data_IF_789810571144
#
_entry.id   IF_789810571144
#
_cell.length_a   1.000
_cell.length_b   1.000
_cell.length_c   1.000
_cell.angle_alpha   90.00
_cell.angle_beta   90.00
_cell.angle_gamma   90.00
#
_symmetry.space_group_name_H-M   'P 1'
#
loop_
_entity.id
_entity.type
_entity.pdbx_description
1 polymer ?
#
# COMPACT_ATOMS: atom_id res chain seq x y z
N UNK A 1 -37.54 -32.12 -21.37
CA UNK A 1 -36.57 -31.51 -21.41
C UNK A 1 -36.71 -30.31 -20.01
N UNK A 2 -36.11 -30.51 -18.77
CA UNK A 2 -36.19 -30.35 -17.70
C UNK A 2 -35.34 -28.89 -17.66
N UNK A 3 -35.84 -27.54 -17.52
CA UNK A 3 -35.40 -26.58 -17.42
C UNK A 3 -34.99 -26.09 -16.30
N UNK A 4 -33.52 -26.44 -15.91
CA UNK A 4 -32.87 -26.16 -14.76
C UNK A 4 -32.67 -24.79 -13.67
N UNK A 5 -33.48 -24.94 -12.67
CA UNK A 5 -33.55 -23.78 -11.54
C UNK A 5 -32.44 -22.69 -11.59
N UNK A 6 -32.61 -21.73 -11.81
CA UNK A 6 -31.70 -20.93 -11.51
C UNK A 6 -31.53 -20.35 -9.77
N UNK A 7 -31.05 -21.04 -9.14
CA UNK A 7 -30.55 -20.87 -7.31
C UNK A 7 -31.10 -19.14 -7.47
N UNK A 8 -31.77 -18.84 -6.51
CA UNK A 8 -32.03 -17.38 -6.02
C UNK A 8 -30.44 -16.96 -5.14
N UNK A 9 -29.62 -16.24 -5.88
CA UNK A 9 -28.57 -15.43 -4.48
C UNK A 9 -29.64 -14.93 -4.06
N UNK A 10 -29.60 -15.13 -2.62
CA UNK A 10 -29.89 -14.76 -1.36
C UNK A 10 -29.71 -13.00 -1.19
N UNK A 11 -30.35 -12.47 -0.95
CA UNK A 11 -30.86 -11.39 -0.85
C UNK A 11 -29.31 -10.91 0.36
N UNK A 12 -28.72 -9.83 -0.44
CA UNK A 12 -27.96 -9.24 0.91
C UNK A 12 -28.64 -8.75 1.92
N UNK A 13 -28.02 -8.84 2.93
CA UNK A 13 -28.88 -8.13 4.12
C UNK A 13 -28.84 -6.43 3.84
N UNK A 14 -29.66 -6.23 4.10
CA UNK A 14 -29.88 -3.94 3.83
C UNK A 14 -29.48 -3.60 5.28
N UNK A 15 -27.90 -3.73 5.42
CA UNK A 15 -27.63 -2.47 6.13
C UNK A 15 -27.45 -0.94 5.65
N UNK A 16 -28.21 -0.28 6.28
CA UNK A 16 -28.43 0.67 6.61
C UNK A 16 -27.49 1.54 5.25
N UNK A 17 -27.24 2.07 3.92
CA UNK A 17 -27.52 3.16 3.07
C UNK A 17 -25.73 3.21 2.75
N UNK A 18 -24.61 2.18 3.13
CA UNK A 18 -23.45 2.49 3.03
C UNK A 18 -22.95 0.93 2.84
N UNK A 19 -22.40 0.64 1.52
CA UNK A 19 -22.42 -0.52 0.84
C UNK A 19 -20.62 -0.65 1.84
N UNK A 20 -20.17 -1.77 1.99
CA UNK A 20 -18.76 -2.27 2.41
C UNK A 20 -18.18 -1.28 1.87
N UNK A 21 -18.07 -1.22 0.19
CA UNK A 21 -16.75 -0.73 -0.73
C UNK A 21 -16.78 1.14 -0.15
N UNK A 22 -18.24 1.81 0.02
CA UNK A 22 -18.32 3.09 0.11
C UNK A 22 -17.23 3.34 2.32
N UNK A 23 -17.63 2.55 2.84
CA UNK A 23 -16.76 2.21 4.48
C UNK A 23 -15.20 2.25 4.00
N UNK A 24 -15.08 1.23 3.33
CA UNK A 24 -13.72 1.09 2.55
C UNK A 24 -12.70 2.42 2.24
N UNK A 25 -13.81 3.48 0.75
CA UNK A 25 -13.14 3.96 0.14
C UNK A 25 -13.16 5.37 1.55
N UNK A 26 -13.61 5.97 2.29
CA UNK A 26 -14.01 6.46 3.22
C UNK A 26 -12.90 6.25 4.43
N UNK A 27 -12.68 5.16 4.64
CA UNK A 27 -11.36 4.52 5.55
C UNK A 27 -9.85 5.21 5.02
N UNK A 28 -9.97 4.67 3.87
CA UNK A 28 -8.62 5.00 2.78
C UNK A 28 -8.36 6.32 2.51
N UNK A 29 -9.44 7.19 2.73
CA UNK A 29 -9.24 9.06 2.54
C UNK A 29 -9.26 9.40 3.61
N UNK A 30 -9.35 8.42 4.77
CA UNK A 30 -9.12 9.39 5.98
C UNK A 30 -7.85 9.08 6.67
N UNK A 31 -6.96 7.38 6.24
CA UNK A 31 -5.83 6.99 6.49
C UNK A 31 -4.91 7.78 5.31
N UNK A 32 -5.13 8.23 4.25
CA UNK A 32 -4.79 9.39 3.65
C UNK A 32 -4.23 10.49 4.01
N UNK A 33 -5.29 10.97 4.59
CA UNK A 33 -5.67 12.10 5.53
C UNK A 33 -4.39 12.44 6.42
N UNK A 34 -4.84 11.28 7.63
CA UNK A 34 -4.15 11.33 8.21
C UNK A 34 -2.59 11.07 8.33
N UNK A 35 -2.18 10.34 6.84
CA UNK A 35 -0.86 10.23 6.50
C UNK A 35 -0.33 11.50 6.46
N UNK A 36 -0.93 12.59 5.62
CA UNK A 36 -0.63 13.58 4.90
C UNK A 36 0.16 14.79 6.00
N UNK A 37 -1.17 14.85 7.25
CA UNK A 37 -0.89 15.22 8.54
C UNK A 37 0.37 14.99 9.37
N UNK A 38 0.34 13.82 9.18
CA UNK A 38 1.83 13.09 10.10
C UNK A 38 2.91 13.44 9.23
N UNK A 39 3.18 13.75 8.21
CA UNK A 39 4.29 14.10 7.13
C UNK A 39 4.52 15.24 7.35
N UNK A 40 3.46 16.25 6.94
CA UNK A 40 3.46 17.98 6.78
C UNK A 40 4.12 17.97 8.25
N UNK A 41 4.31 17.30 9.65
CA UNK A 41 5.18 17.50 10.78
C UNK A 41 6.60 17.22 10.63
N UNK A 42 6.63 16.02 9.49
CA UNK A 42 8.18 15.60 9.89
C UNK A 42 9.54 16.58 9.72
N UNK A 43 10.10 17.08 9.98
CA UNK A 43 11.26 18.48 9.16
C UNK A 43 12.12 17.75 8.31
N UNK A 44 12.51 16.49 8.09
CA UNK A 44 13.21 15.81 7.53
C UNK A 44 12.45 15.77 6.12
N UNK A 45 11.16 15.44 6.06
CA UNK A 45 11.08 14.87 4.49
C UNK A 45 11.00 16.17 3.43
N UNK A 46 10.67 17.42 3.59
CA UNK A 46 11.11 18.55 2.81
C UNK A 46 12.16 18.62 1.79
N UNK A 47 13.43 18.14 3.13
CA UNK A 47 14.99 18.11 2.46
C UNK A 47 15.04 17.38 1.78
N UNK A 48 13.96 15.60 1.94
CA UNK A 48 14.42 14.73 1.11
C UNK A 48 14.12 14.90 -0.10
N UNK A 49 13.56 15.68 -0.88
CA UNK A 49 13.21 15.41 -2.20
C UNK A 49 12.13 14.56 -2.06
N UNK A 50 11.39 13.65 -1.45
CA UNK A 50 10.58 12.32 -1.54
C UNK A 50 9.28 13.40 -1.95
N UNK A 51 8.75 12.98 -3.19
CA UNK A 51 7.12 13.04 -3.59
C UNK A 51 6.29 12.12 -2.38
N UNK A 52 5.04 12.14 -2.43
CA UNK A 52 4.05 11.71 -1.77
C UNK A 52 3.92 10.08 -2.09
N UNK A 53 3.81 10.11 -3.71
CA UNK A 53 3.76 8.39 -4.41
C UNK A 53 5.01 7.72 -4.42
N UNK A 54 6.19 8.52 -4.29
CA UNK A 54 7.57 7.83 -4.12
C UNK A 54 7.49 7.34 -2.79
N UNK A 55 6.74 7.92 -1.42
CA UNK A 55 6.94 7.55 -0.40
C UNK A 55 5.76 5.75 -0.32
N UNK A 56 5.01 5.57 -1.22
CA UNK A 56 4.59 4.41 -1.24
C UNK A 56 5.24 3.59 -2.33
N UNK A 57 6.14 3.80 -3.09
CA UNK A 57 6.42 2.66 -4.00
C UNK A 57 7.92 2.79 -2.69
N UNK A 58 8.56 3.37 -2.04
CA UNK A 58 9.28 3.02 -1.38
C UNK A 58 9.17 1.64 -0.17
N UNK A 59 7.51 2.31 0.67
CA UNK A 59 7.46 1.31 1.50
C UNK A 59 7.30 0.06 1.11
N UNK A 60 6.59 0.04 -0.29
CA UNK A 60 6.20 -1.61 -0.75
C UNK A 60 7.12 -2.38 -1.43
N UNK A 61 8.67 -1.65 -1.92
CA UNK A 61 10.10 -2.24 -2.13
C UNK A 61 10.24 -2.69 -1.04
N UNK A 62 10.40 -2.14 0.34
CA UNK A 62 10.99 -2.32 1.56
C UNK A 62 10.40 -3.70 2.15
N UNK A 63 8.78 -3.76 1.99
CA UNK A 63 8.36 -4.88 2.68
C UNK A 63 8.05 -5.98 1.88
N UNK A 64 8.31 -5.85 0.61
CA UNK A 64 8.37 -7.51 -0.39
C UNK A 64 10.07 -8.05 -0.51
N UNK A 65 10.74 -7.03 -0.52
CA UNK A 65 12.50 -7.50 -0.88
C UNK A 65 12.36 -6.92 -2.30
N UNK A 66 13.02 -7.75 -2.72
CA UNK A 66 13.45 -7.89 -4.53
C UNK A 66 11.95 -8.23 -4.88
N UNK A 67 11.61 -6.75 -6.34
CA UNK A 67 9.95 -7.25 -6.44
C UNK A 67 10.48 -6.40 -7.44
N UNK A 68 9.08 -6.68 -8.78
CA UNK A 68 9.60 -6.44 -10.24
C UNK A 68 9.36 -5.13 -10.56
N UNK A 69 8.74 -4.32 -11.54
CA UNK A 69 8.28 -3.05 -11.58
C UNK A 69 6.59 -3.23 -11.86
N UNK A 70 6.48 -4.36 -12.35
CA UNK A 70 5.46 -4.90 -12.84
C UNK A 70 4.51 -5.00 -11.71
N UNK A 71 4.54 -5.74 -10.69
CA UNK A 71 3.96 -6.29 -9.38
C UNK A 71 3.81 -4.90 -8.55
N UNK A 72 5.18 -4.04 -8.39
CA UNK A 72 5.32 -3.22 -7.65
C UNK A 72 3.77 -2.18 -8.47
N UNK A 73 3.16 -1.76 -9.42
CA UNK A 73 1.91 -1.49 -10.20
C UNK A 73 0.79 -1.85 -9.78
N UNK A 74 0.93 -3.20 -10.14
CA UNK A 74 -0.43 -4.09 -9.94
C UNK A 74 -0.56 -3.86 -8.45
N UNK A 75 0.22 -3.86 -7.43
CA UNK A 75 0.01 -3.70 -5.98
C UNK A 75 -0.58 -2.43 -5.53
N UNK A 76 0.06 -1.34 -6.65
CA UNK A 76 0.06 -0.04 -5.54
C UNK A 76 -1.53 1.04 -6.93
N UNK A 77 -1.73 0.23 -7.84
CA UNK A 77 -2.39 0.49 -9.04
C UNK A 77 -2.05 1.62 -9.58
N UNK A 78 -0.92 1.95 -10.06
CA UNK A 78 -0.25 3.16 -10.73
C UNK A 78 -0.22 2.82 -11.84
N UNK A 79 -0.27 3.14 -13.03
CA UNK A 79 -0.04 3.16 -14.57
C UNK A 79 1.91 2.56 -14.86
N UNK A 80 1.90 2.03 -15.48
CA UNK A 80 3.35 1.53 -15.46
C UNK A 80 4.41 2.71 -16.32
N UNK A 81 4.16 4.24 -16.81
CA UNK A 81 4.55 5.06 -16.79
C UNK A 81 5.41 5.83 -15.97
N UNK A 82 4.13 6.01 -15.40
CA UNK A 82 4.11 7.36 -14.07
C UNK A 82 4.96 6.31 -12.93
N UNK A 83 5.10 5.19 -12.90
CA UNK A 83 6.30 4.23 -11.85
C UNK A 83 7.64 4.47 -12.41
N UNK A 84 7.99 4.14 -13.45
CA UNK A 84 8.65 4.60 -14.06
C UNK A 84 10.04 5.87 -13.38
N UNK A 85 9.07 6.97 -13.39
CA UNK A 85 9.31 8.31 -13.10
C UNK A 85 9.62 8.37 -11.34
N UNK A 86 8.72 7.70 -10.80
CA UNK A 86 9.11 7.69 -9.65
C UNK A 86 9.99 6.55 -9.12
N UNK A 87 10.66 5.59 -9.59
CA UNK A 87 11.58 4.96 -9.75
C UNK A 87 12.85 5.36 -9.80
N UNK A 88 13.15 6.01 -11.21
CA UNK A 88 14.22 7.02 -11.37
C UNK A 88 14.48 8.19 -10.43
N UNK A 89 13.59 8.61 -9.47
CA UNK A 89 13.23 9.74 -8.87
C UNK A 89 13.99 8.74 -7.07
N UNK A 90 13.84 7.66 -7.02
CA UNK A 90 14.30 7.03 -5.64
C UNK A 90 15.84 6.66 -6.25
N UNK A 91 16.03 6.17 -7.42
CA UNK A 91 17.43 5.91 -7.71
C UNK A 91 18.21 6.91 -7.76
N UNK A 92 17.98 7.63 -8.15
CA UNK A 92 18.64 9.15 -8.55
C UNK A 92 18.90 9.43 -6.86
N UNK A 93 18.09 9.21 -5.47
CA UNK A 93 18.47 9.78 -4.25
C UNK A 93 18.97 8.33 -3.65
N UNK A 94 19.19 7.61 -4.48
CA UNK A 94 20.13 6.25 -3.89
C UNK A 94 19.09 5.63 -2.74
N UNK A 95 17.75 5.43 -3.05
CA UNK A 95 16.88 4.76 -1.91
C UNK A 95 16.96 3.49 -2.23
N UNK A 96 16.57 2.87 -3.61
CA UNK A 96 16.78 1.52 -4.30
C UNK A 96 17.52 1.66 -5.42
N UNK A 97 17.96 1.22 -5.97
CA UNK A 97 18.62 0.15 -6.94
C UNK A 97 17.77 -0.73 -8.03
N UNK A 98 17.65 -0.75 -9.19
CA UNK A 98 17.29 -1.75 -10.00
C UNK A 98 18.73 -2.92 -10.38
N UNK A 99 18.47 -3.86 -10.37
CA UNK A 99 19.14 -5.04 -10.71
C UNK A 99 18.55 -6.16 -11.36
N UNK A 100 19.50 -7.04 -12.04
CA UNK A 100 19.01 -8.62 -12.30
C UNK A 100 18.78 -9.01 -11.22
N UNK A 101 17.27 -9.97 -11.32
CA UNK A 101 16.87 -10.65 -10.34
C UNK A 101 17.65 -12.41 -10.23
N UNK A 102 18.57 -12.65 -9.15
CA UNK A 102 19.35 -13.64 -9.10
C UNK A 102 19.01 -15.11 -9.22
N UNK A 103 17.67 -15.47 -9.72
CA UNK A 103 17.34 -16.11 -9.79
C UNK A 103 16.62 -16.80 -11.02
N UNK A 104 16.22 -15.19 -11.40
CA UNK A 104 15.90 -15.27 -13.01
C UNK A 104 16.47 -13.83 -13.68
N UNK A 105 17.58 -14.31 -14.26
CA UNK A 105 18.21 -13.23 -15.31
C UNK A 105 17.77 -12.34 -16.53
N UNK A 106 16.44 -12.96 -16.79
CA UNK A 106 15.70 -11.98 -17.65
C UNK A 106 14.87 -11.40 -17.24
N UNK A 107 14.51 -11.19 -15.78
CA UNK A 107 13.78 -10.05 -14.92
C UNK A 107 14.72 -8.98 -14.41
N UNK A 108 14.31 -7.84 -14.44
CA UNK A 108 14.98 -6.72 -13.24
C UNK A 108 13.74 -6.69 -12.03
N UNK A 109 14.63 -6.63 -11.35
CA UNK A 109 14.20 -6.20 -9.75
C UNK A 109 14.53 -4.83 -9.37
N UNK A 110 13.50 -4.46 -8.34
CA UNK A 110 13.90 -3.50 -7.50
C UNK A 110 14.14 -3.67 -5.85
N UNK A 111 15.02 -2.91 -5.99
CA UNK A 111 15.43 -3.33 -4.44
C UNK A 111 15.67 -2.36 -3.42
N UNK A 112 15.45 -2.43 -2.13
CA UNK A 112 16.08 -1.01 -1.30
C UNK A 112 17.54 -1.47 -0.92
N UNK A 113 18.12 -0.36 -1.28
CA UNK A 113 19.83 -0.03 -0.68
C UNK A 113 19.69 0.17 0.66
N UNK A 114 20.81 0.45 1.19
CA UNK A 114 21.29 0.31 3.03
C UNK A 114 21.01 2.06 3.42
N UNK A 115 21.42 2.42 2.71
CA UNK A 115 20.96 4.14 2.79
C UNK A 115 18.71 4.23 2.46
N UNK A 116 18.35 3.31 1.34
CA UNK A 116 16.95 3.74 1.76
C UNK A 116 16.51 2.75 2.90
N UNK A 117 16.75 2.18 3.44
CA UNK A 117 16.42 1.28 4.34
C UNK A 117 16.34 2.19 5.92
N UNK A 118 16.90 3.34 6.61
CA UNK A 118 16.66 3.70 7.11
C UNK A 118 15.07 5.10 7.15
N UNK A 119 15.06 5.36 5.78
CA UNK A 119 14.06 6.24 5.35
C UNK A 119 12.41 5.41 5.61
N UNK A 120 12.80 4.27 4.67
CA UNK A 120 12.09 3.30 5.04
C UNK A 120 11.10 3.28 6.29
N UNK A 121 12.35 2.53 6.95
CA UNK A 121 11.49 2.89 8.53
C UNK A 121 11.07 3.70 9.16
N UNK A 122 11.78 5.04 8.91
CA UNK A 122 10.69 6.00 9.10
C UNK A 122 9.32 6.27 9.00
N UNK A 123 9.51 6.21 7.49
CA UNK A 123 8.31 5.98 6.49
C UNK A 123 6.95 5.23 7.45
N UNK A 124 7.55 3.69 8.05
CA UNK A 124 6.77 3.29 8.44
C UNK A 124 6.23 3.43 9.69
N UNK A 125 6.81 4.29 10.45
CA UNK A 125 6.51 5.04 11.77
C UNK A 125 5.44 6.15 11.61
N UNK A 126 6.00 6.74 10.73
CA UNK A 126 5.31 7.89 10.20
C UNK A 126 3.69 7.31 9.53
N UNK A 127 3.61 5.94 8.64
CA UNK A 127 2.06 4.97 8.87
C UNK A 127 1.34 5.04 10.27
N UNK A 128 2.29 4.23 10.92
CA UNK A 128 1.87 3.85 12.40
C UNK A 128 1.13 4.60 13.26
N UNK A 129 1.37 5.87 13.43
CA UNK A 129 1.00 7.01 13.89
C UNK A 129 -0.41 7.62 13.26
N UNK A 130 0.02 7.77 11.71
CA UNK A 130 -1.38 8.09 10.84
C UNK A 130 -2.60 6.91 11.25
N UNK A 131 -1.95 5.43 10.98
CA UNK A 131 -3.04 4.42 11.41
C UNK A 131 -3.78 4.47 12.81
N UNK A 132 -2.78 5.11 13.79
CA UNK A 132 -3.38 5.20 15.14
C UNK A 132 -4.50 6.14 15.38
N UNK A 133 -3.99 7.04 14.24
CA UNK A 133 -4.98 8.22 14.82
C UNK A 133 -6.86 7.70 13.95
N UNK A 134 -6.34 7.23 12.58
CA UNK A 134 -7.33 6.68 11.97
C UNK A 134 -7.61 5.77 12.73
N UNK A 135 -7.63 4.83 13.13
CA UNK A 135 -8.53 3.60 13.39
C UNK A 135 -8.46 4.04 15.55
N UNK A 136 -8.27 5.00 15.84
CA UNK A 136 -8.51 5.75 17.52
C UNK A 136 -9.73 5.20 17.53
N UNK A 137 -10.93 4.92 17.07
CA UNK A 137 -12.11 4.08 17.30
C UNK A 137 -12.07 2.77 17.57
N UNK A 138 -10.92 2.00 17.39
CA UNK A 138 -11.30 0.59 17.13
C UNK A 138 -9.84 0.25 18.40
N UNK A 139 -10.76 -1.03 19.74
CA UNK A 139 -9.04 -1.14 20.21
C UNK A 139 -8.72 -2.06 19.57
N UNK A 140 -7.43 -2.82 19.92
CA UNK A 140 -6.31 -3.73 19.57
C UNK A 140 -7.00 -4.93 18.96
N UNK A 141 -8.32 -5.29 19.70
CA UNK A 141 -8.76 -6.63 19.08
C UNK A 141 -9.25 -6.16 17.73
N UNK A 142 -9.77 -5.07 18.01
CA UNK A 142 -10.97 -5.02 16.85
C UNK A 142 -9.88 -4.17 15.20
N UNK A 143 -8.93 -3.51 15.58
CA UNK A 143 -7.78 -3.60 14.62
C UNK A 143 -6.66 -4.64 13.60
N UNK A 144 -6.78 -5.56 14.96
CA UNK A 144 -6.31 -6.76 14.54
C UNK A 144 -7.25 -7.76 13.72
N UNK A 145 -8.69 -7.89 13.82
CA UNK A 145 -9.66 -8.51 13.45
C UNK A 145 -10.04 -7.94 12.24
N UNK A 146 -10.06 -6.33 12.04
CA UNK A 146 -10.07 -5.82 10.60
C UNK A 146 -9.04 -5.79 9.51
N UNK A 147 -7.44 -6.21 10.23
CA UNK A 147 -6.47 -6.29 9.46
C UNK A 147 -6.53 -7.65 8.43
N UNK A 148 -7.20 -8.97 9.75
CA UNK A 148 -7.67 -10.05 9.33
C UNK A 148 -8.26 -10.28 8.14
N UNK A 149 -9.58 -9.48 8.30
CA UNK A 149 -10.62 -9.49 7.07
C UNK A 149 -9.81 -8.97 6.08
N UNK A 150 -9.59 -7.79 6.04
CA UNK A 150 -8.93 -7.39 4.68
C UNK A 150 -7.96 -7.98 4.33
N UNK A 151 -6.83 -8.58 4.91
CA UNK A 151 -5.99 -9.92 4.15
C UNK A 151 -6.84 -10.46 3.60
N UNK A 152 -7.68 -11.43 4.25
CA UNK A 152 -8.60 -12.24 3.68
C UNK A 152 -9.33 -12.25 2.23
N UNK A 153 -9.69 -10.99 2.46
CA UNK A 153 -10.24 -10.08 1.16
C UNK A 153 -9.58 -10.11 0.19
N UNK A 154 -8.37 -9.64 0.23
CA UNK A 154 -7.10 -9.13 -0.66
C UNK A 154 -6.50 -10.96 -1.28
N UNK A 155 -6.73 -11.94 -0.88
CA UNK A 155 -5.82 -12.85 -1.16
C UNK A 155 -4.35 -12.98 -0.67
N UNK A 156 -4.50 -12.52 0.55
CA UNK A 156 -2.81 -12.24 1.36
C UNK A 156 -3.04 -13.05 2.43
N UNK A 157 -3.78 -14.05 2.35
CA UNK A 157 -3.94 -15.44 3.90
C UNK A 157 -2.96 -16.64 3.13
#
# INVERSE_FOLDING_TARGET
MDCGRVESVAAAPTHNGAGVGRQIWRLSAELRRQGQLVLAGEEWLPTSGLRPLAIGVLRVVDGRGPISQREISDLIGLDPSDLVSILDQLEELGLIERRRDPDDRRRNVVVITDSGKPVADRLTEVAARAEAVALSRLSASERRELARLISRALGDA
#
